data_IF_089969188972
#
_entry.id   IF_089969188972
#
_cell.length_a   1.000
_cell.length_b   1.000
_cell.length_c   1.000
_cell.angle_alpha   90.00
_cell.angle_beta   90.00
_cell.angle_gamma   90.00
#
_symmetry.space_group_name_H-M   'P 1'
#
loop_
_entity.id
_entity.type
_entity.pdbx_description
1 polymer ?
#
# COMPACT_ATOMS: atom_id res chain seq x y z
N UNK A 1 -7.69 11.97 4.64
CA UNK A 1 -7.47 10.94 3.94
C UNK A 1 -8.54 9.99 4.62
N UNK A 2 -8.46 8.90 4.59
CA UNK A 2 -9.17 7.66 5.20
C UNK A 2 -8.87 6.30 4.22
N UNK A 3 -8.79 5.03 5.26
CA UNK A 3 -9.24 3.73 4.84
C UNK A 3 -10.37 3.56 4.75
N UNK A 4 -10.96 2.83 3.65
CA UNK A 4 -12.77 2.50 3.67
C UNK A 4 -12.40 1.15 2.73
N UNK A 5 -12.94 0.21 3.50
CA UNK A 5 -12.74 -1.35 3.03
C UNK A 5 -13.51 -1.14 1.38
N UNK A 6 -12.56 -2.32 0.85
CA UNK A 6 -12.67 -2.60 -0.92
C UNK A 6 -14.31 -2.70 -0.91
N UNK A 7 -14.64 -2.18 -1.74
CA UNK A 7 -16.13 -2.97 -2.62
C UNK A 7 -15.63 -3.39 -4.03
N UNK A 8 -16.94 -3.79 -4.56
CA UNK A 8 -17.29 -4.60 -5.62
C UNK A 8 -17.72 -3.70 -7.08
N UNK A 9 -17.45 -2.42 -6.45
CA UNK A 9 -17.36 -0.85 -7.52
C UNK A 9 -16.32 -0.58 -7.65
N UNK A 10 -15.63 -0.82 -6.69
CA UNK A 10 -13.92 -0.45 -6.99
C UNK A 10 -12.98 -0.74 -7.59
N UNK A 11 -13.59 -2.04 -8.59
CA UNK A 11 -12.97 -3.34 -9.47
C UNK A 11 -11.99 -1.74 -10.97
N UNK A 12 -13.16 -1.35 -11.19
CA UNK A 12 -12.73 -0.42 -12.15
C UNK A 12 -11.22 0.47 -11.99
N UNK A 13 -11.33 0.58 -10.71
CA UNK A 13 -10.24 1.67 -10.27
C UNK A 13 -9.20 1.02 -9.83
N UNK A 14 -9.50 -0.46 -9.23
CA UNK A 14 -8.56 -1.21 -8.87
C UNK A 14 -7.47 -1.70 -10.22
N UNK A 15 -8.41 -2.19 -11.12
CA UNK A 15 -7.66 -2.47 -12.74
C UNK A 15 -6.63 -1.49 -13.34
N UNK A 16 -7.41 -0.43 -13.26
CA UNK A 16 -6.72 1.07 -13.74
C UNK A 16 -5.84 1.29 -12.94
N UNK A 17 -5.34 1.45 -11.34
CA UNK A 17 -4.68 1.74 -10.45
C UNK A 17 -3.35 0.87 -10.72
N UNK A 18 -3.89 -0.22 -10.95
CA UNK A 18 -2.32 -1.53 -11.33
C UNK A 18 -1.89 -1.71 -12.56
N UNK A 19 -2.50 -1.06 -13.25
CA UNK A 19 -2.19 -0.86 -14.77
C UNK A 19 -1.43 0.18 -14.73
N UNK A 20 -1.04 0.99 -14.20
CA UNK A 20 -0.49 2.38 -14.48
C UNK A 20 1.03 2.00 -14.62
N UNK A 21 2.24 2.37 -15.57
CA UNK A 21 3.33 2.14 -15.75
C UNK A 21 4.66 2.04 -13.99
N UNK A 22 4.07 2.68 -13.36
CA UNK A 22 4.53 2.91 -11.74
C UNK A 22 4.59 1.93 -11.52
N UNK A 23 3.13 1.16 -11.49
CA UNK A 23 2.95 -0.23 -10.40
C UNK A 23 2.95 -1.62 -11.38
N UNK A 24 2.62 -1.12 -12.79
CA UNK A 24 3.23 -2.54 -13.99
C UNK A 24 4.26 -3.09 -13.28
N UNK A 25 4.13 -4.24 -12.97
CA UNK A 25 5.81 -5.54 -13.02
C UNK A 25 6.18 -4.72 -11.50
N UNK A 26 5.58 -4.28 -10.34
CA UNK A 26 6.25 -3.89 -9.09
C UNK A 26 5.10 -4.04 -7.93
N UNK A 27 3.99 -4.66 -8.39
CA UNK A 27 3.10 -5.25 -7.51
C UNK A 27 2.55 -6.62 -7.64
N UNK A 28 2.85 -7.26 -7.77
CA UNK A 28 2.78 -8.69 -8.71
C UNK A 28 1.71 -8.98 -9.67
N UNK A 29 1.02 -9.59 -10.10
CA UNK A 29 0.02 -10.00 -10.80
C UNK A 29 -1.02 -8.72 -10.89
N UNK A 30 -1.23 -8.38 -12.47
CA UNK A 30 -2.54 -7.78 -12.29
C UNK A 30 -3.59 -8.19 -12.97
N UNK A 31 -4.79 -8.09 -12.13
CA UNK A 31 -6.41 -8.25 -13.07
C UNK A 31 -6.01 -7.59 -14.30
N UNK A 32 -6.36 -8.24 -15.79
CA UNK A 32 -6.14 -7.42 -16.98
C UNK A 32 -7.21 -6.88 -17.19
N UNK A 33 -8.35 -6.93 -16.60
CA UNK A 33 -9.97 -6.21 -16.65
C UNK A 33 -10.72 -6.51 -15.67
N UNK A 34 -11.84 -5.71 -15.85
CA UNK A 34 -13.00 -5.53 -14.56
C UNK A 34 -13.35 -6.97 -14.29
N UNK A 35 -13.66 -7.71 -15.40
CA UNK A 35 -14.53 -8.83 -14.74
C UNK A 35 -13.52 -10.15 -14.46
N UNK A 36 -12.14 -10.29 -14.44
CA UNK A 36 -11.08 -10.88 -13.47
C UNK A 36 -10.71 -10.43 -12.31
N UNK A 37 -10.86 -8.88 -11.76
CA UNK A 37 -10.66 -7.83 -10.91
C UNK A 37 -11.80 -8.35 -10.26
N UNK A 38 -13.35 -8.37 -10.23
CA UNK A 38 -14.64 -8.80 -9.85
C UNK A 38 -14.67 -10.09 -9.07
N UNK A 39 -13.96 -11.55 -10.39
CA UNK A 39 -13.82 -12.76 -10.15
C UNK A 39 -12.59 -12.58 -8.76
N UNK A 40 -11.64 -11.91 -8.89
CA UNK A 40 -10.51 -11.85 -7.79
C UNK A 40 -11.44 -11.12 -6.27
N UNK A 41 -12.18 -10.46 -6.34
CA UNK A 41 -12.53 -9.29 -5.72
C UNK A 41 -13.87 -10.92 -4.67
N UNK A 42 -14.52 -11.36 -5.46
CA UNK A 42 -15.60 -12.40 -4.89
C UNK A 42 -14.64 -13.21 -4.19
N UNK A 43 -13.49 -13.97 -4.44
CA UNK A 43 -13.15 -14.88 -3.68
C UNK A 43 -12.43 -14.62 -2.63
N UNK A 44 -11.68 -13.04 -2.77
CA UNK A 44 -11.44 -12.10 -1.44
C UNK A 44 -12.36 -11.86 -0.47
N UNK A 45 -13.31 -11.92 -0.65
CA UNK A 45 -14.75 -11.52 0.23
C UNK A 45 -14.97 -12.75 1.15
N UNK A 46 -14.29 -14.22 0.98
CA UNK A 46 -14.52 -15.62 1.36
C UNK A 46 -13.26 -15.48 2.16
N UNK A 47 -12.27 -14.80 2.25
CA UNK A 47 -11.30 -14.67 2.97
C UNK A 47 -11.54 -14.31 4.47
N UNK A 48 -10.64 -14.61 5.31
CA UNK A 48 -10.59 -14.35 7.21
C UNK A 48 -9.23 -13.59 6.77
N UNK A 49 -9.42 -12.59 7.86
CA UNK A 49 -7.74 -11.90 8.35
C UNK A 49 -6.67 -11.46 6.79
N UNK A 50 -7.81 -11.19 5.75
CA UNK A 50 -7.32 -10.06 4.65
C UNK A 50 -8.26 -9.39 4.55
N UNK A 51 -7.31 -7.54 5.13
CA UNK A 51 -7.92 -6.85 4.94
C UNK A 51 -6.87 -5.73 3.59
N UNK A 52 -8.37 -5.24 2.82
CA UNK A 52 -8.02 -4.41 1.42
C UNK A 52 -8.88 -3.14 1.41
N UNK A 53 -7.74 -2.41 1.48
CA UNK A 53 -8.90 -1.01 1.42
C UNK A 53 -8.59 -0.20 0.26
N UNK A 54 -9.20 0.77 -0.10
CA UNK A 54 -9.54 2.13 -0.92
C UNK A 54 -8.73 3.05 0.22
N UNK A 55 -7.59 4.06 -0.18
CA UNK A 55 -7.35 5.14 0.03
C UNK A 55 -8.14 6.02 -0.58
N UNK A 56 -9.23 7.11 0.53
CA UNK A 56 -9.96 7.69 -0.38
C UNK A 56 -9.50 9.38 0.44
N UNK A 57 -9.73 10.61 -0.13
CA UNK A 57 -9.65 11.77 0.69
C UNK A 57 -10.51 11.93 1.36
N UNK A 58 -10.47 13.24 1.56
CA UNK A 58 -11.70 13.68 2.65
C UNK A 58 -13.40 13.99 1.79
N UNK A 59 -12.76 14.80 0.64
CA UNK A 59 -14.14 14.41 -0.68
C UNK A 59 -14.58 12.68 -0.87
N UNK A 60 -13.91 11.97 -0.71
CA UNK A 60 -14.28 10.79 -0.96
C UNK A 60 -13.95 10.19 -2.55
N UNK A 61 -12.93 11.07 -3.09
CA UNK A 61 -11.98 10.23 -4.07
C UNK A 61 -10.95 9.49 -4.05
N UNK A 62 -11.03 8.39 -4.94
CA UNK A 62 -10.06 7.38 -4.33
C UNK A 62 -8.77 7.26 -5.00
N UNK A 63 -7.30 7.21 -4.27
CA UNK A 63 -6.63 8.06 -4.55
C UNK A 63 -5.24 6.66 -4.51
N UNK A 64 -5.77 5.96 -4.10
CA UNK A 64 -4.78 4.60 -3.70
C UNK A 64 -5.77 3.25 -3.40
N UNK A 65 -4.43 2.52 -3.19
CA UNK A 65 -4.94 0.94 -2.18
C UNK A 65 -4.38 0.68 -1.55
N UNK A 66 -4.43 -0.07 -0.40
CA UNK A 66 -3.31 -0.59 1.12
C UNK A 66 -3.94 -1.96 1.17
N UNK A 67 -3.05 -2.81 1.58
CA UNK A 67 -3.42 -4.25 1.97
C UNK A 67 -2.92 -4.69 3.47
N UNK A 68 -3.83 -5.42 4.11
CA UNK A 68 -2.57 -6.28 5.37
C UNK A 68 -3.20 -7.84 5.29
N UNK A 69 -3.29 -8.29 5.26
CA UNK A 69 -3.23 -9.73 4.86
C UNK A 69 -1.90 -10.88 5.98
N UNK A 70 -2.15 -12.43 5.78
CA UNK A 70 -1.06 -13.75 6.57
C UNK A 70 -0.66 -12.89 7.42
N UNK A 71 -1.81 -12.90 8.42
CA UNK A 71 -1.97 -12.72 10.29
C UNK A 71 -1.35 -14.16 10.50
N UNK A 72 -0.46 -13.88 10.82
CA UNK A 72 0.56 -15.32 11.64
C UNK A 72 1.64 -14.89 12.45
N UNK A 73 2.01 -15.40 14.05
CA UNK A 73 2.72 -15.14 14.66
C UNK A 73 3.13 -13.98 15.31
N UNK A 74 1.88 -13.06 15.77
CA UNK A 74 1.50 -11.40 16.02
C UNK A 74 1.79 -10.74 14.82
N UNK A 75 2.24 -11.38 13.64
CA UNK A 75 2.78 -10.17 12.25
C UNK A 75 1.53 -10.42 11.25
N UNK A 76 1.46 -9.16 9.90
CA UNK A 76 0.89 -9.16 9.30
C UNK A 76 1.53 -9.15 7.84
N UNK A 77 1.72 -9.31 6.77
CA UNK A 77 2.15 -8.74 5.37
C UNK A 77 1.66 -7.52 5.09
N UNK A 78 1.94 -6.13 5.12
CA UNK A 78 1.40 -5.27 4.09
C UNK A 78 1.97 -4.98 2.79
N UNK A 79 1.19 -4.82 2.08
CA UNK A 79 1.43 -4.05 1.00
C UNK A 79 0.27 -3.81 -0.09
N UNK A 80 0.13 -4.11 -1.32
CA UNK A 80 -0.76 -3.79 -2.42
C UNK A 80 -1.08 -2.45 -1.94
N UNK A 81 0.06 -1.83 -1.92
CA UNK A 81 -0.01 -0.26 -1.48
C UNK A 81 0.57 0.21 -3.49
N UNK A 82 -0.46 1.10 -3.62
CA UNK A 82 -0.23 2.07 -4.78
C UNK A 82 -0.56 3.39 -4.48
N UNK A 83 -0.42 4.09 -5.10
CA UNK A 83 -0.81 5.58 -5.56
C UNK A 83 -1.06 6.22 -6.39
N UNK A 84 -2.22 7.09 -6.94
CA UNK A 84 -1.99 7.63 -8.08
C UNK A 84 -0.57 8.56 -7.69
N UNK A 85 0.09 8.64 -9.21
CA UNK A 85 1.10 9.37 -9.37
C UNK A 85 1.22 11.09 -8.91
N UNK A 86 -0.25 11.82 -9.50
CA UNK A 86 -0.40 13.10 -8.97
C UNK A 86 -0.94 13.24 -7.73
N UNK A 87 -0.89 12.58 -7.23
CA UNK A 87 -1.37 12.64 -5.79
C UNK A 87 -0.32 12.89 -5.06
N UNK A 88 0.17 13.36 -3.53
CA UNK A 88 1.39 13.35 -2.88
C UNK A 88 0.45 12.85 -1.66
N UNK A 89 -0.09 11.63 -1.90
CA UNK A 89 -0.96 10.90 -0.45
C UNK A 89 0.04 9.71 -0.30
N UNK A 90 1.29 9.22 -0.53
CA UNK A 90 2.03 8.10 -0.54
C UNK A 90 2.22 8.48 1.02
N UNK A 91 3.25 9.03 1.61
CA UNK A 91 3.21 9.23 3.04
C UNK A 91 2.18 9.17 4.10
N UNK A 92 0.97 10.25 4.26
CA UNK A 92 0.27 9.96 4.99
C UNK A 92 -0.59 8.73 4.69
N UNK A 93 -0.93 8.07 3.58
CA UNK A 93 -1.48 7.12 3.61
C UNK A 93 -0.60 5.75 4.47
N UNK A 94 0.67 5.61 4.33
CA UNK A 94 1.45 4.45 4.53
C UNK A 94 1.25 4.46 6.52
N UNK A 95 1.22 6.16 7.11
CA UNK A 95 0.93 6.20 8.19
C UNK A 95 -0.67 5.52 8.80
N UNK A 96 -1.52 5.84 7.79
CA UNK A 96 -2.34 5.51 8.01
C UNK A 96 -2.88 3.74 8.08
N UNK A 97 -1.92 3.40 7.30
CA UNK A 97 -2.43 1.85 7.23
C UNK A 97 -1.07 1.41 8.42
N UNK A 98 -0.64 1.88 8.93
CA UNK A 98 1.09 0.91 9.69
C UNK A 98 0.06 1.41 10.78
N UNK A 99 -0.40 3.09 11.39
CA UNK A 99 -1.39 2.99 12.79
C UNK A 99 -2.12 1.95 13.12
N UNK A 100 -3.32 1.67 11.85
CA UNK A 100 -4.14 0.76 12.06
C UNK A 100 -3.28 -0.54 12.66
N UNK A 101 -2.69 -1.15 11.64
CA UNK A 101 -1.92 -2.41 12.00
C UNK A 101 -1.35 -2.43 13.49
N UNK A 102 -0.57 -1.65 13.58
CA UNK A 102 0.11 -1.97 15.08
C UNK A 102 -1.13 -1.39 15.97
N UNK A 103 -1.89 -0.20 15.82
CA UNK A 103 -2.95 0.43 16.93
C UNK A 103 -4.22 -0.35 16.87
N UNK A 104 -4.90 -0.64 16.61
CA UNK A 104 -6.43 -1.59 15.82
C UNK A 104 -6.10 -2.62 15.86
N UNK A 105 -5.19 -3.30 15.44
CA UNK A 105 -5.36 -4.78 15.07
C UNK A 105 -3.96 -5.61 15.87
N UNK A 106 -3.68 -4.48 16.56
CA UNK A 106 -2.47 -5.01 17.63
C UNK A 106 -1.37 -5.91 17.67
N UNK A 107 -0.75 -5.84 16.06
CA UNK A 107 0.35 -6.80 15.28
C UNK A 107 1.21 -6.23 16.05
N UNK A 108 2.52 -6.77 16.57
CA UNK A 108 3.58 -6.55 16.89
C UNK A 108 4.70 -6.97 15.92
N UNK A 109 4.27 -7.42 14.67
CA UNK A 109 5.51 -6.95 14.14
C UNK A 109 4.75 -6.67 12.11
N UNK A 110 5.27 -5.39 10.99
CA UNK A 110 5.03 -5.89 9.99
C UNK A 110 5.75 -6.44 8.92
N UNK A 111 5.59 -7.02 8.19
CA UNK A 111 6.09 -7.80 7.11
C UNK A 111 5.86 -7.05 5.40
N UNK A 112 6.67 -6.57 5.11
CA UNK A 112 6.79 -6.34 3.70
C UNK A 112 7.76 -6.92 2.53
N UNK A 113 7.65 -7.43 1.44
CA UNK A 113 8.34 -7.59 0.53
C UNK A 113 8.08 -6.26 -0.60
N UNK A 114 9.30 -6.14 -1.31
CA UNK A 114 9.53 -5.67 -2.27
C UNK A 114 10.72 -5.67 -3.16
N UNK A 115 10.30 -5.91 -4.93
CA UNK A 115 11.30 -6.02 -5.83
C UNK A 115 12.18 -5.24 -5.51
N UNK A 116 13.67 -5.42 -5.88
CA UNK A 116 14.86 -4.72 -5.90
C UNK A 116 14.95 -3.15 -6.78
N UNK A 117 14.20 -3.61 -7.50
CA UNK A 117 13.96 -2.70 -9.14
C UNK A 117 13.30 -1.46 -8.15
N UNK A 118 12.45 -1.08 -7.04
CA UNK A 118 11.61 -0.40 -6.76
C UNK A 118 12.14 0.53 -6.08
N UNK A 119 13.00 0.98 -6.65
CA UNK A 119 14.12 1.70 -5.39
C UNK A 119 13.07 2.85 -5.23
N UNK A 120 11.99 3.09 -5.30
CA UNK A 120 11.36 4.59 -4.68
C UNK A 120 10.65 3.74 -3.11
N UNK A 121 10.32 2.99 -3.72
CA UNK A 121 9.53 2.16 -2.48
C UNK A 121 10.80 1.49 -1.30
N UNK A 122 11.62 0.82 -1.53
CA UNK A 122 12.67 0.62 -1.21
C UNK A 122 13.39 2.10 0.04
N UNK A 123 13.40 2.69 -0.61
CA UNK A 123 13.84 4.09 0.06
C UNK A 123 12.70 4.73 1.32
N UNK A 124 11.23 4.34 0.89
CA UNK A 124 10.36 4.78 1.84
C UNK A 124 10.33 3.36 2.64
N UNK A 125 10.42 2.56 2.76
CA UNK A 125 10.42 1.68 3.68
C UNK A 125 11.26 1.61 4.74
N UNK A 126 12.60 1.84 4.36
CA UNK A 126 13.66 2.46 5.22
C UNK A 126 13.60 3.95 5.92
N UNK A 127 12.82 4.79 5.49
CA UNK A 127 12.09 5.71 6.21
C UNK A 127 11.14 5.19 7.14
N UNK A 128 10.00 4.71 7.03
CA UNK A 128 9.30 4.03 7.94
C UNK A 128 9.95 3.40 8.97
N UNK A 129 11.17 2.91 8.93
CA UNK A 129 11.91 2.36 10.27
C UNK A 129 12.38 0.88 10.03
N UNK A 130 11.64 0.64 8.92
CA UNK A 130 11.81 -1.01 8.31
C UNK A 130 13.04 -1.05 8.32
N UNK A 131 13.57 -2.53 8.82
CA UNK A 131 14.91 -3.02 8.41
C UNK A 131 14.91 -4.29 7.37
N UNK A 132 15.89 -4.38 7.06
CA UNK A 132 15.90 -5.36 5.92
C UNK A 132 16.16 -6.84 6.50
N UNK A 133 15.84 -7.61 6.35
CA UNK A 133 15.78 -9.38 7.04
C UNK A 133 15.99 -10.15 6.10
N UNK A 134 16.04 -10.35 4.71
CA UNK A 134 16.75 -10.96 4.15
C UNK A 134 16.80 -10.23 2.43
N UNK A 135 16.96 -11.36 1.38
CA UNK A 135 16.98 -11.31 0.19
C UNK A 135 16.96 -12.25 -0.65
N UNK A 136 15.44 -12.20 -0.80
CA UNK A 136 14.67 -13.68 -1.74
C UNK A 136 15.13 -13.52 -3.23
N UNK A 137 16.32 -14.47 -3.82
CA UNK A 137 16.80 -14.08 -5.21
C UNK A 137 16.05 -14.77 -6.19
N UNK A 138 15.77 -14.35 -7.43
CA UNK A 138 15.01 -14.53 -8.32
C UNK A 138 13.57 -14.97 -8.48
N UNK A 139 12.93 -14.09 -6.92
CA UNK A 139 12.05 -14.70 -6.93
C UNK A 139 10.69 -14.43 -7.32
N UNK A 140 10.89 -13.35 -8.59
CA UNK A 140 9.88 -12.78 -9.29
C UNK A 140 10.37 -12.10 -10.75
N UNK A 141 9.64 -12.67 -11.19
CA UNK A 141 9.75 -12.27 -12.84
C UNK A 141 8.83 -11.06 -13.19
N UNK A 142 9.51 -10.13 -14.10
CA UNK A 142 9.15 -8.82 -14.62
C UNK A 142 9.68 -8.72 -15.66
N UNK A 143 8.73 -8.37 -16.65
CA UNK A 143 9.14 -8.49 -18.36
C UNK A 143 9.94 -9.13 -18.76
N UNK A 144 9.97 -10.72 -18.39
CA UNK A 144 10.82 -11.47 -18.53
C UNK A 144 11.68 -11.81 -18.15
N UNK A 145 12.17 -11.15 -16.91
CA UNK A 145 13.69 -10.91 -16.09
C UNK A 145 13.62 -11.58 -14.54
N UNK A 146 13.70 -12.43 -14.27
CA UNK A 146 13.81 -12.57 -12.81
C UNK A 146 14.56 -11.43 -11.64
N UNK A 147 13.78 -11.35 -10.65
CA UNK A 147 14.31 -10.19 -9.94
C UNK A 147 14.03 -10.67 -8.31
N UNK A 148 15.20 -9.86 -7.84
CA UNK A 148 15.35 -10.61 -6.51
C UNK A 148 14.07 -9.35 -5.69
N UNK A 149 13.85 -9.75 -4.62
CA UNK A 149 13.02 -9.45 -3.40
C UNK A 149 13.39 -9.03 -2.23
N UNK A 150 13.79 -8.15 -1.68
CA UNK A 150 13.51 -7.23 -0.40
C UNK A 150 12.59 -7.39 0.52
N UNK A 151 13.18 -8.13 1.75
CA UNK A 151 12.14 -8.54 2.83
C UNK A 151 12.37 -7.25 3.75
N UNK A 152 11.36 -7.15 4.12
CA UNK A 152 11.22 -5.86 5.57
C UNK A 152 10.79 -6.52 6.59
N UNK A 153 11.21 -6.14 7.90
CA UNK A 153 10.81 -6.08 9.11
C UNK A 153 9.87 -4.56 9.84
N UNK A 154 8.77 -4.39 10.36
CA UNK A 154 8.99 -3.23 11.03
C UNK A 154 7.98 -3.66 12.03
N UNK A 155 9.10 -3.43 13.45
CA UNK A 155 8.52 -3.77 14.85
C UNK A 155 7.72 -2.22 15.48
N UNK A 156 6.69 -2.47 16.58
CA UNK A 156 6.24 -1.03 16.93
C UNK A 156 7.20 -0.11 17.24
N UNK A 157 8.07 -0.05 17.89
CA UNK A 157 9.01 0.65 18.62
C UNK A 157 9.87 1.31 17.34
N UNK A 158 9.86 1.01 16.42
CA UNK A 158 10.71 1.53 15.20
C UNK A 158 9.87 2.17 14.52
N UNK A 159 8.47 2.51 14.62
CA UNK A 159 7.45 2.85 13.83
C UNK A 159 7.07 3.89 14.93
N UNK A 160 7.13 3.97 15.94
CA UNK A 160 6.46 5.09 16.87
C UNK A 160 7.93 6.46 16.48
N UNK A 161 9.20 5.61 16.85
CA UNK A 161 10.32 6.92 15.96
C UNK A 161 10.18 7.43 14.68
N UNK A 162 9.72 6.59 13.69
CA UNK A 162 9.71 6.66 12.51
C UNK A 162 8.35 7.94 12.38
N UNK A 163 7.25 7.55 12.61
CA UNK A 163 6.45 8.02 12.45
C UNK A 163 6.39 9.68 13.57
N UNK A 164 7.05 9.71 14.41
CA UNK A 164 7.23 11.12 15.17
C UNK A 164 8.44 11.73 13.78
N UNK A 165 9.47 11.70 13.09
CA UNK A 165 10.00 12.35 12.37
C UNK A 165 9.20 12.53 11.18
N UNK A 166 8.63 11.44 10.72
CA UNK A 166 7.65 11.69 9.54
C UNK A 166 6.53 13.00 9.77
N UNK A 167 6.24 13.07 10.94
CA UNK A 167 4.34 13.85 11.52
C UNK A 167 4.78 15.39 10.96
N UNK A 168 5.72 15.71 10.48
CA UNK A 168 5.78 17.24 9.65
C UNK A 168 5.68 16.99 7.97
N UNK A 169 6.08 16.18 7.59
CA UNK A 169 5.62 15.82 6.34
C UNK A 169 4.59 14.88 5.60
N UNK A 170 4.06 14.24 6.82
CA UNK A 170 2.57 13.48 6.48
C UNK A 170 1.54 14.77 6.50
N UNK A 171 1.72 15.76 7.82
CA UNK A 171 0.96 16.91 8.02
C UNK A 171 0.80 17.68 7.13
N UNK A 172 1.73 17.96 6.23
CA UNK A 172 2.41 18.67 4.96
C UNK A 172 1.53 17.99 3.49
N UNK A 173 1.82 16.88 3.12
CA UNK A 173 1.65 15.86 2.38
C UNK A 173 0.10 15.96 2.37
N UNK A 174 -0.84 15.42 3.68
CA UNK A 174 -2.06 15.49 3.67
C UNK A 174 -2.90 17.09 3.41
N UNK A 175 -2.02 18.14 3.60
CA UNK A 175 -2.76 19.51 3.17
C UNK A 175 -2.70 19.53 1.54
N UNK A 176 -1.63 19.20 1.01
CA UNK A 176 -1.52 19.14 -0.69
C UNK A 176 -2.85 17.83 -0.99
N UNK A 177 -3.02 16.84 -0.39
CA UNK A 177 -4.11 15.97 -0.62
C UNK A 177 -5.05 16.90 -0.67
N UNK A 178 -5.24 17.53 0.66
CA UNK A 178 -6.88 18.08 0.39
C UNK A 178 -6.98 19.48 -0.81
N UNK A 179 -5.95 20.11 -0.74
CA UNK A 179 -5.78 21.03 -2.43
C UNK A 179 -6.36 20.72 -3.47
N UNK A 180 -5.44 19.15 -3.73
CA UNK A 180 -6.09 18.82 -5.22
C UNK A 180 -7.68 17.99 -4.78
N UNK A 181 -7.80 17.54 -4.05
CA UNK A 181 -8.87 16.93 -4.06
C UNK A 181 -9.83 18.27 -4.17
N UNK A 182 -9.76 19.34 -3.72
CA UNK A 182 -10.81 20.38 -3.69
C UNK A 182 -10.61 21.20 -5.55
N UNK A 183 -9.09 21.03 -5.66
CA UNK A 183 -9.02 21.61 -7.42
C UNK A 183 -9.65 20.53 -8.86
N UNK A 184 -10.08 19.27 -8.30
CA UNK A 184 -11.27 18.18 -8.81
C UNK A 184 -12.57 18.48 -8.71
N UNK A 185 -12.71 19.24 -7.98
CA UNK A 185 -14.38 19.49 -7.80
C UNK A 185 -14.97 21.10 -8.42
N UNK A 186 -13.61 21.61 -8.98
CA UNK A 186 -13.85 22.53 -9.24
C UNK A 186 -14.03 22.83 -11.14
N UNK A 187 -14.26 21.13 -11.74
CA UNK A 187 -14.84 21.13 -13.09
C UNK A 187 -15.83 20.78 -13.45
#
# INVERSE_FOLDING_TARGET
>A
MRLRPVRMEDADFIVWLRNLDHARGRVGDSAPDRASQIAWLSSYFQRADDYYFIIETAGGRAVGTYGLWDFRDQSAESGRWIIRQDVPAAIPSAVLGLDLAFGKLGVKRIRVKTVSTNLPVLSLNRKFGMKDSHVEKDSQVIGGKSVDQIHFTLEPEAWVKAREKLAPLASLAARQVGEWDKAQGKG
#
